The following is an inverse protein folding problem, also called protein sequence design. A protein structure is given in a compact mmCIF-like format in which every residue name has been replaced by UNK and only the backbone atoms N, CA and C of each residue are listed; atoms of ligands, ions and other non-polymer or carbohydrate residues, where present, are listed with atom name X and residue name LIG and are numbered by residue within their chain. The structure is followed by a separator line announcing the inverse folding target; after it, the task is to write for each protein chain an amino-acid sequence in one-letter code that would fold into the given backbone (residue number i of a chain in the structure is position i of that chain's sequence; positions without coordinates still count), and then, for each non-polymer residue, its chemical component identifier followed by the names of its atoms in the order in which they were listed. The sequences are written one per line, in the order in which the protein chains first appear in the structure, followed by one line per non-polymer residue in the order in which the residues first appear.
data_IF_205899905457
#
_entry.id   IF_205899905457
#
_cell.length_a   1.000
_cell.length_b   1.000
_cell.length_c   1.000
_cell.angle_alpha   90.00
_cell.angle_beta   90.00
_cell.angle_gamma   90.00
#
_symmetry.space_group_name_H-M   'P 1'
#
loop_
_entity.id
_entity.type
_entity.pdbx_description
1 polymer ?
#
# COMPACT_ATOMS: atom_id res chain seq x y z
N UNK A 1 20.16 -21.75 -19.12
CA UNK A 1 18.48 -21.00 -17.62
C UNK A 1 18.27 -19.86 -18.29
N UNK A 2 16.88 -19.68 -18.28
CA UNK A 2 16.20 -18.26 -18.13
C UNK A 2 16.39 -16.92 -16.99
N UNK A 3 17.05 -16.06 -17.70
CA UNK A 3 16.82 -15.57 -16.78
C UNK A 3 15.63 -14.50 -16.05
N UNK A 4 15.15 -15.03 -15.18
CA UNK A 4 13.76 -14.40 -14.81
C UNK A 4 13.05 -13.19 -14.17
N UNK A 5 14.71 -11.90 -14.29
CA UNK A 5 14.19 -10.68 -14.37
C UNK A 5 13.84 -10.34 -15.34
N UNK A 6 14.25 -10.79 -16.40
CA UNK A 6 14.26 -10.19 -18.09
C UNK A 6 12.73 -10.89 -18.28
N UNK A 7 11.78 -11.64 -17.75
CA UNK A 7 10.75 -12.33 -18.35
C UNK A 7 9.35 -11.04 -18.19
N UNK A 8 8.62 -11.03 -19.08
CA UNK A 8 7.94 -10.14 -18.78
C UNK A 8 6.52 -10.96 -17.79
N UNK A 9 6.64 -10.23 -17.03
CA UNK A 9 5.18 -10.48 -15.99
C UNK A 9 4.14 -9.53 -15.52
N UNK A 10 3.29 -10.67 -14.84
CA UNK A 10 1.88 -9.52 -14.59
C UNK A 10 1.70 -9.30 -13.07
N UNK A 11 1.52 -8.54 -12.13
CA UNK A 11 1.33 -8.66 -10.86
C UNK A 11 -0.15 -8.56 -11.13
N UNK A 12 -1.17 -9.62 -10.60
CA UNK A 12 -2.14 -9.75 -10.22
C UNK A 12 -2.60 -9.56 -8.93
N UNK A 13 -4.00 -8.38 -8.54
CA UNK A 13 -4.66 -8.70 -7.11
C UNK A 13 -3.38 -7.72 -6.18
N UNK A 14 -3.40 -6.58 -7.01
CA UNK A 14 -2.07 -5.68 -5.76
C UNK A 14 -3.60 -5.53 -5.56
N UNK A 15 -3.08 -4.98 -3.77
CA UNK A 15 -4.04 -3.96 -3.11
C UNK A 15 -3.61 -2.79 -2.50
N UNK A 16 -4.23 -1.97 -3.38
CA UNK A 16 -4.31 -0.73 -3.19
C UNK A 16 -3.58 -0.25 -2.03
N UNK A 17 -4.38 -0.25 -0.59
CA UNK A 17 -3.18 0.23 0.27
C UNK A 17 -2.05 -0.37 0.83
N UNK A 18 -2.48 -1.97 0.69
CA UNK A 18 -1.06 -2.49 0.88
C UNK A 18 0.37 -2.38 -0.22
N UNK A 19 -0.21 -1.68 -1.19
CA UNK A 19 1.10 -1.27 -2.34
C UNK A 19 1.73 -0.01 -1.95
N UNK A 20 1.57 0.89 -0.75
CA UNK A 20 2.01 1.75 -0.37
C UNK A 20 3.47 1.45 0.13
N UNK A 21 4.67 2.08 -0.74
CA UNK A 21 5.61 2.12 0.33
C UNK A 21 5.58 3.29 1.18
N UNK A 22 6.80 1.90 1.91
CA UNK A 22 6.89 2.74 3.47
C UNK A 22 7.54 4.03 3.68
N UNK A 23 8.46 4.39 3.27
CA UNK A 23 9.15 6.12 2.46
C UNK A 23 7.41 6.87 2.78
N UNK A 24 7.08 6.81 1.90
CA UNK A 24 5.62 7.31 1.47
C UNK A 24 4.48 7.13 2.35
N UNK A 25 4.74 6.16 3.37
CA UNK A 25 3.51 6.22 4.54
C UNK A 25 4.19 7.06 5.69
N UNK A 26 5.30 6.91 5.93
CA UNK A 26 6.02 7.47 6.95
C UNK A 26 5.60 9.38 6.68
N UNK A 27 5.88 9.44 5.17
CA UNK A 27 5.97 11.17 4.99
C UNK A 27 4.17 11.89 5.46
N UNK A 28 3.74 10.75 5.08
CA UNK A 28 1.44 11.21 4.81
C UNK A 28 1.45 11.12 6.10
N UNK A 29 1.99 10.28 7.47
CA UNK A 29 2.18 10.14 8.70
C UNK A 29 2.75 11.25 9.22
N UNK A 30 3.55 11.95 8.78
CA UNK A 30 4.87 13.20 9.04
C UNK A 30 3.47 14.65 9.12
N UNK A 31 3.27 14.73 7.73
CA UNK A 31 2.12 15.86 7.38
C UNK A 31 1.35 15.48 7.88
N UNK A 32 0.07 14.67 8.20
CA UNK A 32 -0.80 14.63 9.00
C UNK A 32 -0.79 14.50 10.23
N UNK A 33 0.46 14.76 11.09
CA UNK A 33 1.05 14.48 12.67
C UNK A 33 0.54 13.10 12.92
N UNK A 34 0.20 12.29 12.66
CA UNK A 34 -0.44 11.12 12.71
C UNK A 34 0.90 10.49 13.46
N UNK A 35 0.76 9.39 14.96
CA UNK A 35 1.68 8.82 15.44
C UNK A 35 1.74 7.08 14.79
N UNK A 36 2.64 6.96 14.27
CA UNK A 36 3.05 5.63 13.60
C UNK A 36 3.08 4.47 14.38
N UNK A 37 2.61 3.10 14.69
CA UNK A 37 2.94 2.59 15.81
C UNK A 37 4.45 1.86 15.46
N UNK A 38 5.12 1.30 16.30
CA UNK A 38 6.63 1.60 16.42
C UNK A 38 6.79 0.24 15.79
N UNK A 39 5.98 -0.62 14.85
CA UNK A 39 6.11 -1.90 14.22
C UNK A 39 6.65 -1.43 12.91
N UNK A 40 5.95 0.08 12.83
CA UNK A 40 6.20 0.48 11.30
C UNK A 40 7.56 0.82 11.06
N UNK A 41 8.39 1.27 12.23
CA UNK A 41 9.70 2.08 12.08
C UNK A 41 10.87 0.61 12.75
N UNK A 42 10.27 -0.05 13.21
CA UNK A 42 11.69 -1.22 13.73
C UNK A 42 11.65 -2.36 13.14
N UNK A 43 11.01 -2.43 11.97
CA UNK A 43 11.04 -3.91 11.06
C UNK A 43 9.90 -3.91 10.09
N UNK A 44 9.58 -5.26 9.36
CA UNK A 44 8.94 -4.83 8.49
C UNK A 44 7.10 -5.14 9.17
N UNK A 45 6.57 -4.05 8.85
CA UNK A 45 5.53 -4.02 9.94
C UNK A 45 4.38 -5.18 8.93
N UNK A 46 4.63 -5.71 8.07
CA UNK A 46 4.17 -7.09 7.12
C UNK A 46 4.29 -8.54 7.87
N UNK A 47 5.85 -8.59 8.95
CA UNK A 47 5.87 -9.63 9.44
C UNK A 47 5.33 -9.87 10.50
N UNK A 48 4.39 -10.67 11.03
CA UNK A 48 3.28 -11.02 11.79
C UNK A 48 3.32 -12.29 11.90
N UNK A 49 3.29 -12.88 13.31
CA UNK A 49 3.07 -14.10 13.65
C UNK A 49 1.63 -14.44 13.12
N UNK A 50 1.88 -16.00 12.34
CA UNK A 50 0.25 -16.49 11.77
C UNK A 50 -0.33 -17.17 12.81
N UNK A 51 -0.64 -16.44 13.83
CA UNK A 51 -1.65 -16.76 14.68
C UNK A 51 -2.94 -15.52 14.68
N UNK A 52 -3.64 -15.31 15.62
CA UNK A 52 -4.95 -15.04 15.69
C UNK A 52 -4.87 -13.08 16.80
N UNK A 53 -3.18 -12.91 16.92
CA UNK A 53 -2.90 -11.94 17.65
C UNK A 53 -2.35 -11.48 15.94
N UNK A 54 -1.18 -11.80 15.74
CA UNK A 54 -0.91 -11.72 14.17
C UNK A 54 -1.59 -10.88 13.34
N UNK A 55 -3.11 -11.94 13.03
CA UNK A 55 -3.97 -11.31 12.17
C UNK A 55 -4.83 -9.74 12.91
N UNK A 56 -5.05 -9.47 14.01
CA UNK A 56 -5.43 -8.23 14.44
C UNK A 56 -3.95 -6.91 14.28
N UNK A 57 -3.32 -7.58 14.60
CA UNK A 57 -1.36 -6.83 14.36
C UNK A 57 -1.79 -5.95 12.54
N UNK A 58 -1.72 -6.94 12.09
CA UNK A 58 -1.93 -7.10 10.65
C UNK A 58 -2.83 -5.68 10.33
N UNK A 59 -4.28 -6.19 10.83
CA UNK A 59 -5.05 -5.64 10.14
C UNK A 59 -5.09 -3.94 10.84
N UNK A 60 -4.80 -3.93 12.13
CA UNK A 60 -4.00 -2.50 12.61
C UNK A 60 -3.60 -1.47 11.53
N UNK A 61 -2.55 -2.39 11.55
CA UNK A 61 -1.49 -1.78 10.47
C UNK A 61 -1.85 -1.16 8.81
N UNK A 62 -2.95 -2.26 8.69
CA UNK A 62 -3.42 -2.26 7.45
C UNK A 62 -4.74 -0.66 7.39
N UNK A 63 -5.38 -0.69 8.67
CA UNK A 63 -6.22 0.18 8.82
C UNK A 63 -5.81 1.63 9.02
N UNK A 64 -4.49 2.09 9.94
CA UNK A 64 -3.32 3.25 9.86
C UNK A 64 -3.36 3.36 8.40
N UNK A 65 -2.38 2.66 7.84
CA UNK A 65 -2.18 2.96 6.27
C UNK A 65 -2.79 3.74 5.36
N UNK A 66 -4.77 3.17 5.42
CA UNK A 66 -5.68 3.33 5.12
C UNK A 66 -6.49 4.88 5.31
N UNK A 67 -6.24 5.31 6.78
CA UNK A 67 -6.39 6.29 7.16
C UNK A 67 -5.90 7.67 6.96
N UNK A 68 -4.70 7.36 6.45
CA UNK A 68 -3.89 8.25 5.75
C UNK A 68 -3.74 9.06 4.32
N UNK A 69 -4.72 8.06 3.66
CA UNK A 69 -4.53 8.20 2.47
C UNK A 69 -6.02 9.37 2.39
N UNK A 70 -6.13 10.27 1.91
CA UNK A 70 -7.58 11.20 2.30
C UNK A 70 -7.35 12.15 1.27
N UNK A 71 -6.78 12.18 0.15
CA UNK A 71 -6.75 13.29 -1.26
C UNK A 71 -6.60 12.05 -2.48
N UNK A 72 -6.88 13.31 -3.35
CA UNK A 72 -7.10 12.75 -4.98
C UNK A 72 -5.79 12.17 -4.97
N UNK A 73 -4.62 12.98 -4.88
CA UNK A 73 -3.46 13.65 -5.06
C UNK A 73 -2.47 12.49 -4.62
N UNK A 74 -2.37 12.00 -3.10
CA UNK A 74 -2.35 11.14 -2.53
C UNK A 74 -2.90 9.77 -3.24
N UNK A 75 -3.58 9.68 -3.89
CA UNK A 75 -4.50 7.94 -4.06
C UNK A 75 -3.45 7.94 -5.36
N UNK A 76 -3.40 9.09 -6.64
CA UNK A 76 -2.57 8.93 -7.99
C UNK A 76 -1.01 8.70 -7.61
N UNK A 77 -0.64 9.38 -6.39
CA UNK A 77 0.94 9.14 -5.80
C UNK A 77 0.98 7.68 -6.23
N UNK A 78 0.24 7.23 -5.02
CA UNK A 78 0.10 5.53 -4.48
C UNK A 78 0.08 4.28 -5.70
N UNK A 79 -0.81 5.05 -6.79
CA UNK A 79 -0.78 4.08 -8.17
C UNK A 79 0.01 4.46 -8.77
N UNK A 80 1.06 5.25 -8.80
CA UNK A 80 1.79 5.61 -9.64
C UNK A 80 2.96 4.86 -9.41
N UNK A 81 3.32 5.26 -7.60
CA UNK A 81 4.25 4.52 -7.03
C UNK A 81 4.74 2.78 -7.31
N UNK A 82 3.47 2.69 -6.62
CA UNK A 82 3.14 1.33 -7.85
C UNK A 82 3.35 0.41 -8.58
N UNK A 83 2.81 1.67 -10.23
CA UNK A 83 3.46 0.89 -11.33
C UNK A 83 5.03 1.10 -11.46
N UNK A 84 5.55 2.60 -10.81
CA UNK A 84 6.85 2.47 -11.27
C UNK A 84 7.92 1.16 -10.62
N UNK A 85 7.31 0.44 -9.09
CA UNK A 85 8.17 -0.51 -8.65
C UNK A 85 7.74 -1.73 -9.60
N UNK A 86 6.54 -1.97 -9.91
CA UNK A 86 6.62 -3.07 -10.88
C UNK A 86 7.40 -3.01 -12.04
N UNK A 87 7.25 -2.08 -12.88
CA UNK A 87 8.14 -1.99 -14.00
C UNK A 87 9.61 -1.78 -14.02
N UNK A 88 10.12 -1.35 -12.32
CA UNK A 88 11.36 -1.57 -11.98
C UNK A 88 11.50 -2.95 -12.29
N UNK A 89 10.91 -4.04 -11.82
CA UNK A 89 10.62 -5.27 -11.82
C UNK A 89 10.62 -6.51 -13.09
N UNK A 90 10.28 -5.61 -13.86
CA UNK A 90 10.33 -6.09 -15.26
C UNK A 90 8.37 -6.28 -15.69
N UNK A 91 7.58 -6.05 -15.05
CA UNK A 91 6.28 -6.22 -14.65
C UNK A 91 5.35 -5.64 -16.13
N UNK A 92 5.10 -6.21 -17.31
CA UNK A 92 4.29 -5.26 -18.07
C UNK A 92 2.61 -5.18 -17.85
N UNK A 93 2.08 -5.51 -16.89
CA UNK A 93 0.69 -5.64 -16.42
C UNK A 93 0.54 -5.36 -14.78
N UNK A 94 -0.13 -4.54 -14.24
CA UNK A 94 -0.69 -4.53 -12.90
C UNK A 94 -2.00 -4.37 -13.07
N UNK A 95 -2.58 -5.14 -11.93
CA UNK A 95 -4.14 -4.93 -11.51
C UNK A 95 -4.46 -4.54 -10.28
N UNK A 96 -4.31 -3.59 -9.99
CA UNK A 96 -4.85 -2.96 -8.79
C UNK A 96 -5.97 -3.05 -8.09
N UNK A 97 -6.42 -3.94 -6.91
CA UNK A 97 -8.05 -3.73 -6.44
C UNK A 97 -8.09 -2.95 -5.02
N UNK A 98 -8.85 -1.99 -5.34
CA UNK A 98 -9.16 -1.14 -4.44
C UNK A 98 -10.66 -0.97 -3.76
N UNK A 99 -10.80 -1.46 -2.56
CA UNK A 99 -12.41 -0.74 -1.86
C UNK A 99 -12.69 0.85 -1.91
N UNK A 100 -13.44 1.35 -2.80
CA UNK A 100 -13.42 3.26 -2.48
C UNK A 100 -14.36 3.40 -1.58
N UNK A 101 -15.49 2.71 -0.78
CA UNK A 101 -16.12 2.70 0.40
C UNK A 101 -15.36 3.86 1.32
N UNK A 102 -13.92 3.09 1.61
CA UNK A 102 -13.02 4.27 2.79
C UNK A 102 -12.56 5.55 2.26
N UNK A 103 -12.48 5.46 1.31
CA UNK A 103 -12.36 6.86 0.39
C UNK A 103 -13.11 7.61 0.22
N UNK A 104 -14.05 7.27 -0.17
CA UNK A 104 -15.32 7.96 -0.46
C UNK A 104 -15.91 9.59 0.32
N UNK A 105 -15.79 9.48 1.44
CA UNK A 105 -15.78 10.92 1.79
C UNK A 105 -14.89 11.95 1.83
N UNK A 106 -13.68 11.60 1.15
CA UNK A 106 -12.51 12.53 0.94
C UNK A 106 -12.66 12.87 -0.73
N UNK A 107 -13.29 13.01 -1.62
CA UNK A 107 -13.61 12.55 -3.09
C UNK A 107 -14.87 13.12 -3.20
N UNK A 108 -15.50 13.52 -2.29
CA UNK A 108 -17.41 13.89 -2.71
C UNK A 108 -18.13 12.76 -2.86
N UNK A 109 -18.25 11.36 -2.61
CA UNK A 109 -18.72 9.94 -2.78
C UNK A 109 -18.12 9.27 -3.66
N UNK A 110 -18.95 8.00 -3.93
CA UNK A 110 -18.84 7.11 -5.01
C UNK A 110 -20.20 7.56 -5.96
N UNK A 111 -19.74 8.22 -7.04
CA UNK A 111 -20.42 8.34 -8.33
C UNK A 111 -20.07 7.42 -9.49
#
# INVERSE_FOLDING_TARGET
MRDLATLPKAHLHLHFTGSMRLDTLIELASSSRTRLPSSFLDGDPLRVPADRRGWFRFQRAYDTARALVRTEEVMCRIVLEAALDDAAEGSRRLEIQVDPTSYAPFVGGIT
#
